data_IF_825182700307
#
_entry.id   IF_825182700307
#
_cell.length_a   1.000
_cell.length_b   1.000
_cell.length_c   1.000
_cell.angle_alpha   90.00
_cell.angle_beta   90.00
_cell.angle_gamma   90.00
#
_symmetry.space_group_name_H-M   'P 1'
#
loop_
_entity.id
_entity.type
_entity.pdbx_description
1 polymer ?
#
# COMPACT_ATOMS: atom_id res chain seq x y z
N UNK A 1 -12.64 -5.74 13.71
CA UNK A 1 -12.96 -6.04 12.14
C UNK A 1 -11.89 -6.37 11.11
N UNK A 2 -11.76 -7.49 10.66
CA UNK A 2 -10.56 -7.17 9.98
C UNK A 2 -11.18 -7.25 8.16
N UNK A 3 -11.25 -6.23 7.80
CA UNK A 3 -11.54 -5.74 5.73
C UNK A 3 -10.47 -6.83 4.72
N UNK A 4 -9.06 -6.88 5.02
CA UNK A 4 -8.27 -7.42 4.37
C UNK A 4 -6.85 -7.58 4.72
N UNK A 5 -6.17 -8.48 5.05
CA UNK A 5 -4.98 -8.85 5.20
C UNK A 5 -4.32 -9.78 4.12
N UNK A 6 -2.76 -9.06 4.22
CA UNK A 6 -1.59 -9.20 3.71
C UNK A 6 -0.58 -9.79 4.86
N UNK A 7 0.64 -10.86 3.98
CA UNK A 7 1.87 -10.98 4.67
C UNK A 7 2.86 -11.53 4.00
N UNK A 8 4.02 -11.00 4.67
CA UNK A 8 4.94 -11.44 3.50
C UNK A 8 5.35 -12.55 3.50
N UNK A 9 4.98 -13.74 3.93
CA UNK A 9 5.21 -15.42 3.82
C UNK A 9 4.54 -15.69 2.49
N UNK A 10 3.64 -14.86 1.89
CA UNK A 10 2.79 -15.10 1.04
C UNK A 10 3.78 -14.71 -0.47
N UNK A 11 4.96 -13.82 -0.18
CA UNK A 11 5.12 -13.04 -1.46
C UNK A 11 6.52 -13.83 -2.41
N UNK A 12 6.73 -15.32 -1.75
CA UNK A 12 7.36 -16.17 -3.11
C UNK A 12 6.35 -16.59 -3.53
N UNK A 13 4.70 -16.30 -4.26
CA UNK A 13 3.88 -16.47 -4.85
C UNK A 13 4.60 -15.43 -6.23
N UNK A 14 4.64 -14.15 -5.74
CA UNK A 14 4.99 -13.25 -6.64
C UNK A 14 6.51 -12.73 -6.93
N UNK A 15 7.32 -13.87 -7.31
CA UNK A 15 8.66 -14.21 -7.69
C UNK A 15 9.88 -13.66 -6.59
N UNK A 16 9.02 -13.07 -5.01
CA UNK A 16 10.23 -12.83 -4.05
C UNK A 16 10.40 -13.75 -3.29
N UNK A 17 11.63 -14.56 -3.60
CA UNK A 17 11.90 -15.61 -2.88
C UNK A 17 13.14 -15.33 -1.16
N UNK A 18 13.34 -14.66 -0.87
CA UNK A 18 14.15 -13.90 0.27
C UNK A 18 13.91 -12.19 0.82
N UNK A 19 14.18 -12.70 1.79
CA UNK A 19 14.73 -10.89 2.48
C UNK A 19 12.91 -10.94 2.93
N UNK A 20 12.25 -11.56 3.58
CA UNK A 20 10.52 -11.37 4.01
C UNK A 20 10.83 -10.11 4.84
N UNK A 21 11.72 -9.43 5.80
CA UNK A 21 11.57 -8.53 6.51
C UNK A 21 12.20 -7.07 6.00
N UNK A 22 12.94 -6.90 4.73
CA UNK A 22 13.55 -5.43 4.54
C UNK A 22 12.58 -4.66 4.00
N UNK A 23 12.67 -3.61 3.50
CA UNK A 23 12.10 -1.99 2.95
C UNK A 23 10.89 -2.89 1.64
N UNK A 24 11.97 -3.18 0.85
CA UNK A 24 11.51 -3.64 -0.41
C UNK A 24 9.76 -4.86 -0.18
N UNK A 25 10.12 -5.37 1.00
CA UNK A 25 9.01 -6.67 1.36
C UNK A 25 7.99 -6.52 1.72
N UNK A 26 7.97 -5.10 2.70
CA UNK A 26 7.33 -4.29 3.11
C UNK A 26 6.46 -3.54 2.44
N UNK A 27 7.03 -2.77 1.29
CA UNK A 27 6.19 -1.95 -0.03
C UNK A 27 5.74 -3.60 -0.66
N UNK A 28 6.60 -4.64 -1.04
CA UNK A 28 5.40 -5.37 -2.01
C UNK A 28 4.33 -6.05 -1.07
N UNK A 29 4.57 -5.93 0.06
CA UNK A 29 3.09 -6.47 1.03
C UNK A 29 1.68 -5.73 1.28
N UNK A 30 2.45 -4.59 0.93
CA UNK A 30 1.53 -3.51 0.81
C UNK A 30 0.91 -3.43 -0.16
N UNK A 31 1.35 -3.24 -1.58
CA UNK A 31 0.83 -3.41 -2.60
C UNK A 31 -0.18 -4.70 -3.04
N UNK A 32 -0.13 -5.60 -2.09
CA UNK A 32 -0.98 -6.66 -2.19
C UNK A 32 -2.05 -6.51 -1.67
N UNK A 33 -1.74 -5.74 -0.35
CA UNK A 33 -2.82 -5.44 0.28
C UNK A 33 -4.09 -4.45 -0.12
N UNK A 34 -3.51 -3.61 -0.85
CA UNK A 34 -4.34 -2.33 -1.72
C UNK A 34 -5.15 -2.93 -2.83
N UNK A 35 -4.43 -3.89 -3.41
CA UNK A 35 -4.65 -4.28 -4.58
C UNK A 35 -6.27 -5.34 -4.33
N UNK A 36 -6.33 -6.37 -3.00
CA UNK A 36 -6.91 -7.07 -2.34
C UNK A 36 -7.95 -6.06 -1.87
N UNK A 37 -8.19 -4.93 -1.15
CA UNK A 37 -9.11 -3.97 -0.71
C UNK A 37 -9.56 -3.80 -1.84
N UNK A 38 -8.85 -2.99 -2.58
CA UNK A 38 -9.87 -2.05 -3.71
C UNK A 38 -10.61 -2.92 -4.46
N UNK A 39 -10.42 -4.35 -5.14
CA UNK A 39 -10.99 -5.05 -5.44
C UNK A 39 -12.05 -5.76 -5.07
N UNK A 40 -12.27 -6.00 -3.72
CA UNK A 40 -13.18 -6.17 -2.55
C UNK A 40 -14.00 -4.80 -2.97
N UNK A 41 -13.85 -3.69 -3.17
CA UNK A 41 -14.76 -2.36 -3.06
C UNK A 41 -14.85 -1.94 -4.68
N UNK A 42 -14.78 -2.86 -5.59
CA UNK A 42 -14.66 -2.52 -7.13
C UNK A 42 -13.83 -1.36 -7.37
N UNK A 43 -13.13 -0.63 -7.17
CA UNK A 43 -12.27 0.59 -7.01
C UNK A 43 -11.07 0.34 -7.86
N UNK A 44 -10.78 -0.46 -8.14
CA UNK A 44 -9.74 -1.45 -8.63
C UNK A 44 -9.34 -0.25 -10.02
N UNK A 45 -10.11 -0.47 -11.05
CA UNK A 45 -10.45 0.38 -12.07
C UNK A 45 -10.72 2.09 -12.29
N UNK A 46 -10.92 2.61 -11.18
CA UNK A 46 -11.15 3.85 -10.60
C UNK A 46 -10.00 4.15 -10.50
N UNK A 47 -9.04 4.12 -9.31
CA UNK A 47 -8.21 4.35 -9.42
C UNK A 47 -6.81 3.20 -8.96
N UNK A 48 -6.41 3.59 -10.50
CA UNK A 48 -4.77 2.66 -11.08
C UNK A 48 -3.54 3.21 -9.97
N UNK A 49 -3.62 4.70 -10.04
CA UNK A 49 -3.02 5.10 -9.13
C UNK A 49 -1.43 5.44 -10.63
N UNK A 50 -0.14 5.97 -9.82
CA UNK A 50 1.16 5.64 -10.33
C UNK A 50 1.68 4.70 -10.81
N UNK A 51 1.73 4.47 -12.12
CA UNK A 51 1.78 2.99 -12.90
C UNK A 51 3.77 3.13 -12.69
N UNK A 52 4.04 4.28 -13.04
CA UNK A 52 5.94 4.42 -13.05
C UNK A 52 6.20 5.08 -11.73
N UNK A 53 7.10 4.51 -11.15
CA UNK A 53 7.64 4.44 -9.67
C UNK A 53 8.60 5.86 -9.43
N UNK A 54 8.54 6.65 -9.82
CA UNK A 54 9.70 7.96 -9.56
C UNK A 54 10.37 8.14 -8.35
N UNK A 55 9.41 7.36 -7.42
CA UNK A 55 10.09 8.00 -5.86
C UNK A 55 9.54 9.37 -5.39
N UNK A 56 9.00 10.12 -5.96
CA UNK A 56 8.42 11.10 -5.60
C UNK A 56 7.00 11.47 -4.84
N UNK A 57 6.72 12.28 -3.97
CA UNK A 57 5.81 12.21 -3.20
C UNK A 57 4.51 12.28 -4.17
N UNK A 58 3.51 11.29 -4.01
CA UNK A 58 2.07 11.25 -4.94
C UNK A 58 1.29 11.18 -3.81
N UNK A 59 -0.01 12.07 -4.15
CA UNK A 59 -1.34 11.65 -2.93
C UNK A 59 -2.13 11.49 -4.03
N UNK A 60 -3.34 10.42 -3.95
CA UNK A 60 -4.25 10.44 -5.01
C UNK A 60 -5.12 11.02 -4.02
N UNK A 61 -5.75 12.31 -4.83
CA UNK A 61 -7.32 12.86 -4.79
C UNK A 61 -8.17 12.12 -5.42
N UNK A 62 -9.59 12.74 -4.59
CA UNK A 62 -10.64 12.33 -5.07
C UNK A 62 -11.38 12.60 -6.54
N UNK A 63 -12.11 12.27 -7.59
CA UNK A 63 -12.91 12.34 -8.24
C UNK A 63 -14.27 13.03 -8.50
N UNK A 64 -14.35 13.67 -8.90
CA UNK A 64 -15.63 14.00 -8.79
C UNK A 64 -16.78 13.46 -9.46
N UNK A 65 -17.73 13.05 -9.28
CA UNK A 65 -18.31 12.27 -9.51
C UNK A 65 -18.19 10.11 -9.83
N UNK A 66 -17.28 10.03 -8.77
CA UNK A 66 -16.98 9.09 -8.40
C UNK A 66 -16.57 9.03 -6.75
N UNK A 67 -16.77 7.22 -6.73
CA UNK A 67 -17.15 7.08 -5.22
C UNK A 67 -15.79 7.83 -4.23
N UNK A 68 -15.23 8.46 -3.72
CA UNK A 68 -14.23 8.80 -2.95
C UNK A 68 -13.44 7.85 -2.64
N UNK A 69 -11.91 8.19 -3.06
CA UNK A 69 -10.82 7.79 -2.62
C UNK A 69 -10.67 7.41 -1.01
N UNK A 70 -10.35 5.94 -1.00
CA UNK A 70 -10.11 4.78 0.13
C UNK A 70 -9.41 5.62 1.25
N UNK A 71 -9.85 6.36 2.02
CA UNK A 71 -8.78 7.01 3.03
C UNK A 71 -8.99 6.16 4.75
N UNK A 72 -7.48 5.52 4.66
CA UNK A 72 -6.71 4.85 6.07
C UNK A 72 -5.65 5.49 6.49
N UNK A 73 -5.83 5.44 8.05
CA UNK A 73 -4.80 5.99 8.94
C UNK A 73 -3.87 4.64 9.00
N UNK A 74 -2.34 5.08 9.10
CA UNK A 74 -1.47 4.15 9.37
C UNK A 74 -1.34 3.99 10.67
N UNK A 75 -0.96 2.65 11.15
CA UNK A 75 -0.73 2.50 12.36
C UNK A 75 1.13 1.63 13.01
N UNK A 76 1.38 2.77 13.26
CA UNK A 76 2.94 2.18 14.16
C UNK A 76 2.94 1.24 14.85
N UNK A 77 1.87 1.63 16.10
CA UNK A 77 1.79 1.35 17.12
C UNK A 77 2.87 1.55 18.30
N UNK A 78 4.02 0.79 18.63
CA UNK A 78 4.64 0.72 19.50
C UNK A 78 6.17 1.14 18.71
N UNK A 79 6.29 1.35 17.56
CA UNK A 79 7.36 1.47 16.65
C UNK A 79 8.02 3.09 16.55
N UNK A 80 9.33 3.01 16.48
CA UNK A 80 9.97 4.99 16.12
C UNK A 80 9.68 5.31 15.19
N UNK A 81 9.00 6.37 14.99
CA UNK A 81 9.02 7.04 14.23
C UNK A 81 10.79 7.82 13.67
N UNK A 82 11.60 6.95 12.93
CA UNK A 82 12.74 7.37 12.55
C UNK A 82 12.71 7.46 10.77
N UNK A 83 13.64 8.42 10.61
CA UNK A 83 13.52 8.49 8.91
C UNK A 83 14.22 6.97 8.57
N UNK A 84 13.50 6.64 7.62
CA UNK A 84 14.39 5.22 7.07
C UNK A 84 13.90 3.92 7.52
N UNK A 85 12.88 4.38 8.50
CA UNK A 85 12.29 2.84 9.16
C UNK A 85 11.58 2.22 8.11
N UNK A 86 11.36 1.20 7.96
CA UNK A 86 10.75 0.02 7.39
C UNK A 86 9.26 0.43 6.95
N UNK A 87 8.99 0.43 8.24
CA UNK A 87 7.54 0.96 8.67
C UNK A 87 7.10 1.63 7.27
N UNK A 88 7.66 3.36 6.90
CA UNK A 88 7.59 4.14 6.14
C UNK A 88 7.56 3.33 4.42
N UNK A 89 8.10 2.08 4.19
CA UNK A 89 7.86 1.58 2.85
C UNK A 89 6.57 0.93 2.39
N UNK A 90 5.81 0.41 3.36
CA UNK A 90 4.33 0.08 3.74
C UNK A 90 3.85 1.48 3.18
N UNK A 91 3.91 2.31 3.78
CA UNK A 91 3.24 4.04 4.13
C UNK A 91 3.41 4.65 2.58
N UNK A 92 4.57 4.64 2.21
CA UNK A 92 5.01 5.12 0.94
C UNK A 92 4.20 4.07 -0.61
N UNK A 93 3.52 2.94 0.00
CA UNK A 93 3.58 2.01 -1.15
C UNK A 93 1.95 2.41 -1.27
N UNK A 94 1.48 1.97 -0.06
CA UNK A 94 -0.61 2.96 0.12
C UNK A 94 -0.68 4.39 -0.82
N UNK A 95 0.14 5.35 -0.30
CA UNK A 95 0.47 6.56 -0.63
C UNK A 95 0.52 6.70 -2.18
N UNK A 96 1.83 6.06 -2.97
CA UNK A 96 1.57 6.25 -4.33
C UNK A 96 1.10 5.36 -5.37
N UNK A 97 -0.28 4.76 -5.03
CA UNK A 97 -0.98 4.13 -5.76
C UNK A 97 -2.21 3.95 -5.60
N UNK A 98 -3.16 4.41 -4.16
CA UNK A 98 -4.36 4.20 -4.39
C UNK A 98 -5.17 4.27 -3.10
N UNK A 99 -4.60 5.03 -1.87
CA UNK A 99 -4.81 4.88 -1.32
C UNK A 99 -4.70 6.02 -0.51
N UNK A 100 -6.09 7.08 -0.02
CA UNK A 100 -5.53 8.57 0.88
C UNK A 100 -4.84 7.74 2.34
N UNK A 101 -3.65 8.01 2.86
CA UNK A 101 -3.34 8.50 4.68
C UNK A 101 -3.48 9.87 5.22
#
# INVERSE_FOLDING_TARGET
>A
MIVCAAYAHKLPKYCVNFGFTNYDAAYCTDLLLDNRLLSRFSMDKIYEGQVELTGDEYNVESIDGQPGVFTCCWDECLAGTTTGNKGFGALKRAVDRRLSI
#
